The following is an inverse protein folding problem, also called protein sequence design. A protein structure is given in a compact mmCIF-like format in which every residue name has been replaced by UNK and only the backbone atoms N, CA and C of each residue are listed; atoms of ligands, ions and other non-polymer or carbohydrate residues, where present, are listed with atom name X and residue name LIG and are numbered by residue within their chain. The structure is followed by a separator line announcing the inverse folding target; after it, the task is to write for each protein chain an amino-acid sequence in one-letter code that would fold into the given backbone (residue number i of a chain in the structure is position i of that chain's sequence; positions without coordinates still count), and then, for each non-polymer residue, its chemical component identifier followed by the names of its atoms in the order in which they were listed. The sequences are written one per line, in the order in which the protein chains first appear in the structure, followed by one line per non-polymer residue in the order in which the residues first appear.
data_IF_336101149420
#
_entry.id   IF_336101149420
#
_cell.length_a   1.000
_cell.length_b   1.000
_cell.length_c   1.000
_cell.angle_alpha   90.00
_cell.angle_beta   90.00
_cell.angle_gamma   90.00
#
_symmetry.space_group_name_H-M   'P 1'
#
loop_
_entity.id
_entity.type
_entity.pdbx_description
1 polymer ?
#
# COMPACT_ATOMS: atom_id res chain seq x y z
N UNK A 1 -7.27 -73.89 -50.18
CA UNK A 1 -6.67 -72.67 -49.35
C UNK A 1 -5.21 -73.07 -49.19
N UNK A 2 -4.46 -72.41 -50.60
CA UNK A 2 -2.98 -72.62 -50.66
C UNK A 2 -2.57 -71.80 -49.22
N UNK A 3 -1.97 -72.44 -48.29
CA UNK A 3 -1.25 -72.23 -47.22
C UNK A 3 0.26 -71.69 -47.99
N UNK A 4 -0.13 -69.54 -47.95
CA UNK A 4 1.41 -68.96 -47.78
C UNK A 4 2.19 -68.75 -47.22
N UNK A 5 3.07 -70.22 -47.67
CA UNK A 5 4.40 -70.29 -46.86
C UNK A 5 5.93 -69.58 -47.08
N UNK A 6 5.09 -68.24 -47.18
CA UNK A 6 6.21 -67.21 -47.07
C UNK A 6 7.66 -67.84 -46.45
N UNK A 7 8.78 -68.32 -47.34
CA UNK A 7 9.97 -68.49 -47.54
C UNK A 7 10.65 -68.10 -45.76
N UNK A 8 11.53 -68.67 -45.63
CA UNK A 8 11.98 -68.26 -44.03
C UNK A 8 12.51 -66.77 -43.88
N UNK A 9 13.21 -66.92 -45.42
CA UNK A 9 13.97 -65.90 -45.60
C UNK A 9 13.10 -64.44 -46.03
N UNK A 10 11.85 -64.64 -46.77
CA UNK A 10 10.97 -63.39 -46.69
C UNK A 10 10.32 -62.88 -45.31
N UNK A 11 10.30 -63.93 -44.46
CA UNK A 11 9.28 -63.48 -43.61
C UNK A 11 10.63 -62.76 -42.27
N UNK A 12 11.50 -62.92 -42.54
CA UNK A 12 12.66 -62.40 -41.71
C UNK A 12 12.58 -60.81 -42.01
N UNK A 13 12.91 -60.79 -43.56
CA UNK A 13 12.54 -59.56 -44.57
C UNK A 13 11.57 -58.22 -44.00
N UNK A 14 10.12 -59.40 -44.27
CA UNK A 14 8.82 -58.31 -43.81
C UNK A 14 9.04 -58.15 -42.25
N UNK A 15 9.93 -58.67 -41.52
CA UNK A 15 9.63 -58.87 -39.69
C UNK A 15 10.66 -57.30 -39.68
N UNK A 16 11.52 -57.47 -40.26
CA UNK A 16 12.78 -55.87 -40.32
C UNK A 16 12.47 -55.19 -41.18
N UNK A 17 11.35 -55.23 -42.11
CA UNK A 17 10.42 -53.76 -42.69
C UNK A 17 9.11 -53.35 -41.42
N UNK A 18 8.89 -54.38 -40.93
CA UNK A 18 7.79 -53.98 -39.85
C UNK A 18 8.84 -53.26 -39.34
N UNK A 19 9.68 -53.96 -38.22
CA UNK A 19 10.32 -52.96 -37.16
C UNK A 19 10.88 -51.33 -37.26
N UNK A 20 11.41 -51.62 -38.76
CA UNK A 20 11.94 -49.95 -39.42
C UNK A 20 10.38 -49.19 -39.45
N UNK A 21 9.28 -49.91 -39.83
CA UNK A 21 8.41 -48.94 -40.03
C UNK A 21 7.69 -48.34 -38.69
N UNK A 22 7.86 -49.28 -37.40
CA UNK A 22 7.30 -49.00 -36.40
C UNK A 22 8.77 -48.17 -35.95
N UNK A 23 10.02 -48.43 -35.84
CA UNK A 23 10.97 -46.99 -35.55
C UNK A 23 10.53 -45.60 -36.28
N UNK A 24 10.27 -45.60 -37.45
CA UNK A 24 9.65 -44.15 -38.39
C UNK A 24 8.85 -43.97 -37.84
N UNK A 25 7.92 -44.58 -37.26
CA UNK A 25 6.35 -43.90 -36.85
C UNK A 25 6.77 -43.63 -35.21
N UNK A 26 7.36 -44.18 -34.72
CA UNK A 26 8.22 -43.41 -33.43
C UNK A 26 8.87 -42.07 -33.38
N UNK A 27 9.60 -41.80 -34.46
CA UNK A 27 10.77 -41.01 -34.80
C UNK A 27 10.20 -40.00 -35.56
N UNK A 28 9.20 -40.05 -36.37
CA UNK A 28 8.15 -39.03 -36.67
C UNK A 28 7.14 -38.43 -35.74
N UNK A 29 6.37 -39.30 -34.51
CA UNK A 29 6.04 -38.68 -33.28
C UNK A 29 7.09 -38.00 -32.39
N UNK A 30 8.03 -38.24 -32.03
CA UNK A 30 8.74 -37.49 -31.75
C UNK A 30 9.48 -36.34 -31.96
N UNK A 31 9.61 -36.25 -33.31
CA UNK A 31 10.22 -35.02 -34.13
C UNK A 31 8.63 -34.29 -34.02
N UNK A 32 7.72 -34.53 -33.92
CA UNK A 32 6.32 -33.77 -34.18
C UNK A 32 5.62 -33.11 -33.29
N UNK A 33 6.20 -34.10 -32.05
CA UNK A 33 6.13 -33.26 -30.34
C UNK A 33 6.86 -32.78 -30.28
N UNK A 34 8.34 -32.35 -30.10
CA UNK A 34 9.27 -32.57 -29.85
C UNK A 34 9.63 -32.88 -28.22
N UNK A 35 9.14 -34.56 -27.86
CA UNK A 35 9.15 -34.90 -26.93
C UNK A 35 9.63 -36.04 -27.18
N UNK A 36 10.84 -36.33 -26.30
CA UNK A 36 11.38 -37.81 -26.04
C UNK A 36 10.67 -39.22 -25.66
N UNK A 37 9.73 -38.93 -24.68
CA UNK A 37 8.69 -39.84 -24.24
C UNK A 37 7.53 -38.98 -24.66
N UNK A 38 6.00 -39.62 -25.56
CA UNK A 38 5.03 -39.35 -25.55
C UNK A 38 3.91 -39.49 -24.82
N UNK A 39 4.35 -41.18 -24.39
CA UNK A 39 2.98 -41.41 -23.68
C UNK A 39 3.63 -42.23 -22.58
N UNK A 40 2.55 -42.31 -21.13
CA UNK A 40 3.01 -43.39 -20.33
C UNK A 40 3.43 -44.87 -20.68
N UNK A 41 2.95 -45.58 -22.07
CA UNK A 41 3.98 -46.49 -22.64
C UNK A 41 5.38 -46.14 -22.75
N UNK A 42 6.24 -45.23 -22.94
CA UNK A 42 7.28 -44.90 -23.79
C UNK A 42 8.22 -45.20 -22.32
N UNK A 43 7.43 -44.22 -21.50
CA UNK A 43 8.45 -44.09 -19.72
C UNK A 43 7.55 -43.86 -18.97
N UNK A 44 7.29 -44.16 -17.73
CA UNK A 44 5.81 -43.86 -16.99
C UNK A 44 6.31 -42.67 -15.92
N UNK A 45 8.01 -43.18 -15.58
CA UNK A 45 8.47 -42.73 -14.78
C UNK A 45 9.03 -41.03 -14.76
N UNK A 46 9.21 -40.95 -16.47
CA UNK A 46 9.74 -39.96 -16.92
C UNK A 46 8.20 -39.31 -17.41
N UNK A 47 7.01 -39.89 -18.16
CA UNK A 47 5.80 -38.79 -18.25
C UNK A 47 5.43 -38.34 -17.40
N UNK A 48 5.16 -39.09 -16.25
CA UNK A 48 4.57 -38.78 -15.33
C UNK A 48 4.74 -37.29 -14.47
N UNK A 49 6.46 -37.67 -14.28
CA UNK A 49 7.40 -36.64 -14.03
C UNK A 49 7.20 -35.29 -14.41
N UNK A 50 7.02 -35.51 -15.80
CA UNK A 50 6.91 -34.29 -16.77
C UNK A 50 5.62 -33.56 -16.63
N UNK A 51 4.25 -34.11 -16.53
CA UNK A 51 3.38 -33.61 -16.27
C UNK A 51 2.91 -32.90 -15.09
N UNK A 52 3.56 -33.50 -13.67
CA UNK A 52 3.32 -32.91 -12.29
C UNK A 52 4.70 -31.33 -12.40
N UNK A 53 5.62 -31.51 -13.27
CA UNK A 53 6.32 -30.30 -13.46
C UNK A 53 5.85 -29.14 -14.46
N UNK A 54 5.06 -29.63 -15.72
CA UNK A 54 4.17 -28.61 -16.24
C UNK A 54 2.87 -28.25 -15.29
N UNK A 55 2.53 -29.12 -14.32
CA UNK A 55 1.25 -28.55 -13.03
C UNK A 55 1.74 -27.45 -12.26
N UNK A 56 3.10 -27.85 -12.11
CA UNK A 56 3.77 -26.96 -11.16
C UNK A 56 4.00 -25.82 -11.89
N UNK A 57 4.68 -25.73 -13.03
CA UNK A 57 4.74 -24.66 -13.73
C UNK A 57 3.89 -23.26 -14.01
N UNK A 58 2.38 -23.93 -14.10
CA UNK A 58 1.14 -23.39 -14.09
C UNK A 58 0.76 -23.04 -12.56
N UNK A 59 0.78 -23.41 -11.74
CA UNK A 59 0.64 -23.21 -10.51
C UNK A 59 1.69 -21.97 -10.22
N UNK A 60 2.76 -22.16 -10.26
CA UNK A 60 4.25 -20.97 -10.15
C UNK A 60 3.59 -19.55 -10.98
N UNK A 61 2.96 -20.05 -11.94
CA UNK A 61 2.42 -18.40 -12.99
C UNK A 61 1.66 -18.15 -12.19
N UNK A 62 0.19 -18.85 -11.73
CA UNK A 62 -0.58 -18.30 -11.38
C UNK A 62 -0.07 -17.28 -9.65
N UNK A 63 0.90 -18.43 -8.87
CA UNK A 63 1.91 -17.47 -7.72
C UNK A 63 2.55 -15.73 -7.83
N UNK A 64 2.81 -16.25 -9.32
CA UNK A 64 3.53 -14.84 -9.91
C UNK A 64 2.13 -13.93 -10.19
N UNK A 65 1.17 -14.18 -10.59
CA UNK A 65 0.38 -12.95 -11.00
C UNK A 65 -0.37 -12.44 -9.60
N UNK A 66 -0.40 -13.34 -8.62
CA UNK A 66 -0.76 -12.70 -7.11
C UNK A 66 -0.13 -12.36 -6.79
N UNK A 67 1.71 -12.42 -7.08
CA UNK A 67 2.68 -11.96 -6.05
C UNK A 67 2.86 -10.52 -6.97
N UNK A 68 2.48 -10.08 -8.30
CA UNK A 68 2.46 -8.97 -8.95
C UNK A 68 1.42 -8.05 -8.22
N UNK A 69 0.18 -8.82 -8.47
CA UNK A 69 -1.16 -7.58 -7.84
C UNK A 69 -0.25 -7.32 -6.57
N UNK A 70 -0.11 -8.76 -5.21
CA UNK A 70 0.84 -7.97 -4.14
C UNK A 70 1.66 -6.73 -4.00
N UNK A 71 2.54 -6.82 -4.64
CA UNK A 71 3.72 -5.88 -5.33
C UNK A 71 3.12 -4.40 -5.15
N UNK A 72 1.93 -4.44 -6.55
CA UNK A 72 1.52 -2.98 -6.93
C UNK A 72 0.45 -2.97 -5.86
N UNK A 73 -0.22 -3.57 -4.52
CA UNK A 73 -0.81 -3.19 -2.91
C UNK A 73 0.12 -2.40 -2.29
N UNK A 74 1.41 -3.06 -2.37
CA UNK A 74 2.40 -2.44 -1.47
C UNK A 74 3.28 -0.85 -1.76
N UNK A 75 3.26 -0.73 -3.34
CA UNK A 75 3.33 0.48 -4.15
C UNK A 75 2.43 1.24 -3.44
N UNK A 76 1.18 1.41 -3.81
CA UNK A 76 0.24 1.91 -2.98
C UNK A 76 0.40 2.42 -1.67
N UNK A 77 0.74 1.23 -0.98
CA UNK A 77 0.80 1.13 0.27
C UNK A 77 2.35 2.49 0.51
N UNK A 78 2.89 2.22 -0.04
CA UNK A 78 4.96 2.97 0.05
C UNK A 78 4.34 4.39 -0.24
N UNK A 79 3.56 4.53 -1.17
CA UNK A 79 3.06 5.72 -1.66
C UNK A 79 2.14 6.47 -0.73
N UNK A 80 1.24 6.15 -0.04
CA UNK A 80 0.65 6.62 1.05
C UNK A 80 1.25 6.68 2.05
N UNK A 81 1.98 6.12 2.49
CA UNK A 81 3.06 6.61 4.04
C UNK A 81 3.54 7.33 3.77
N UNK A 82 4.46 8.10 2.32
CA UNK A 82 5.22 8.85 2.15
C UNK A 82 4.26 9.94 2.46
N UNK A 83 3.13 10.17 1.64
CA UNK A 83 2.06 11.40 1.98
C UNK A 83 1.83 11.79 3.33
N UNK A 84 1.73 10.77 3.96
CA UNK A 84 1.28 11.13 5.75
C UNK A 84 2.70 11.36 5.92
N UNK A 85 3.64 11.18 6.08
CA UNK A 85 5.14 11.72 6.45
C UNK A 85 5.35 13.30 5.86
N UNK A 86 5.04 13.46 4.75
CA UNK A 86 4.96 14.98 4.31
C UNK A 86 3.74 15.64 5.41
N UNK A 87 2.71 15.10 5.28
CA UNK A 87 1.92 15.78 6.16
C UNK A 87 2.33 15.98 7.79
N UNK A 88 2.86 15.00 8.04
CA UNK A 88 3.34 15.36 9.57
C UNK A 88 4.71 16.04 9.58
N UNK A 89 5.25 16.28 8.52
CA UNK A 89 6.35 17.79 8.23
C UNK A 89 5.50 18.68 8.39
N UNK A 90 4.54 18.76 7.49
CA UNK A 90 3.50 20.09 7.60
C UNK A 90 3.08 20.55 8.96
N UNK A 91 2.66 19.19 9.22
CA UNK A 91 1.83 19.76 10.70
C UNK A 91 3.23 19.72 11.85
N UNK A 92 4.29 19.74 12.13
CA UNK A 92 5.40 20.25 12.60
C UNK A 92 5.73 20.92 12.62
N UNK A 93 5.65 21.96 10.97
CA UNK A 93 6.01 22.81 11.04
C UNK A 93 5.22 24.09 11.27
N UNK A 94 3.81 24.05 11.29
CA UNK A 94 2.67 24.99 11.31
C UNK A 94 3.09 24.56 13.19
N UNK A 95 3.07 23.48 13.85
CA UNK A 95 3.27 23.81 15.31
C UNK A 95 4.29 24.33 15.91
N UNK A 96 5.22 24.64 14.86
CA UNK A 96 6.94 25.31 15.40
C UNK A 96 6.51 26.82 15.22
N UNK A 97 5.75 26.85 13.62
CA UNK A 97 5.15 28.15 13.96
C UNK A 97 4.28 28.97 14.69
N UNK A 98 3.23 27.99 15.08
CA UNK A 98 2.34 28.37 16.19
C UNK A 98 3.14 28.66 17.64
N UNK A 99 4.08 27.87 18.15
CA UNK A 99 4.77 28.00 19.24
C UNK A 99 5.72 29.03 18.93
N UNK A 100 6.25 29.69 18.30
CA UNK A 100 6.98 30.92 17.69
C UNK A 100 6.47 32.23 17.52
N UNK A 101 5.11 32.07 17.43
CA UNK A 101 3.97 33.05 17.28
C UNK A 101 3.37 33.64 19.13
N UNK A 102 4.02 33.19 19.92
CA UNK A 102 4.11 33.21 21.10
C UNK A 102 4.80 35.14 21.29
N UNK A 103 3.46 35.73 21.77
CA UNK A 103 3.69 37.21 21.71
C UNK A 103 4.22 38.33 22.55
N UNK A 104 5.38 38.33 22.19
CA UNK A 104 6.51 39.30 22.73
C UNK A 104 6.31 40.71 22.37
N UNK A 105 5.83 41.81 23.10
CA UNK A 105 5.18 42.69 23.48
C UNK A 105 6.24 43.71 23.69
N UNK A 106 7.14 43.65 22.26
CA UNK A 106 8.10 44.78 22.28
C UNK A 106 7.61 45.98 21.42
N UNK A 107 8.19 47.20 21.59
CA UNK A 107 7.87 48.61 21.59
C UNK A 107 7.47 49.76 22.42
N UNK A 108 6.45 50.41 21.80
CA UNK A 108 5.89 51.53 22.59
C UNK A 108 4.38 50.59 23.53
N UNK A 109 4.18 49.70 23.07
CA UNK A 109 2.94 48.77 24.39
C UNK A 109 3.58 48.49 25.62
N UNK A 110 4.59 48.38 25.67
CA UNK A 110 5.36 48.47 27.21
C UNK A 110 5.05 49.96 28.10
N UNK A 111 5.87 51.07 27.14
CA UNK A 111 5.79 51.98 27.97
C UNK A 111 4.07 53.28 27.80
N UNK A 112 3.61 52.93 26.70
CA UNK A 112 2.00 53.52 26.23
C UNK A 112 0.92 52.43 27.74
N UNK A 113 0.70 51.82 27.84
CA UNK A 113 0.02 50.67 28.21
C UNK A 113 0.25 50.83 30.37
N UNK A 114 -0.85 51.44 30.71
CA UNK A 114 -0.77 51.81 31.94
C UNK A 114 -1.81 50.57 33.00
N UNK A 115 -1.05 49.83 33.86
CA UNK A 115 -1.63 48.76 34.51
C UNK A 115 -2.90 49.38 35.23
N UNK A 116 -4.19 48.77 35.56
CA UNK A 116 -4.74 49.27 36.82
C UNK A 116 -4.40 48.74 38.03
N UNK A 117 -4.83 49.65 39.16
CA UNK A 117 -4.20 49.38 40.59
C UNK A 117 -4.93 48.35 41.04
N UNK A 118 -6.04 48.30 40.79
CA UNK A 118 -7.24 47.27 41.02
C UNK A 118 -7.58 46.37 40.15
N UNK A 119 -7.87 44.85 40.56
CA UNK A 119 -8.74 44.17 39.75
C UNK A 119 -9.61 44.36 38.88
N UNK A 120 -9.53 44.07 37.69
CA UNK A 120 -10.81 44.43 36.72
C UNK A 120 -11.69 43.22 35.83
N UNK A 121 -12.83 43.34 36.34
CA UNK A 121 -13.58 41.96 35.03
C UNK A 121 -14.22 43.40 33.54
N UNK A 122 -13.76 42.39 32.75
CA UNK A 122 -13.74 42.69 30.97
C UNK A 122 -14.62 42.05 30.78
N UNK A 123 -15.75 42.00 30.45
CA UNK A 123 -16.78 41.47 30.18
C UNK A 123 -16.94 42.11 28.29
N UNK A 124 -16.98 40.55 27.70
CA UNK A 124 -16.51 40.47 25.51
C UNK A 124 -17.82 39.96 25.34
N UNK A 125 -18.15 40.03 24.24
CA UNK A 125 -19.36 39.39 23.40
C UNK A 125 -19.17 39.08 22.49
N UNK A 126 -18.73 37.50 22.39
CA UNK A 126 -17.94 36.23 21.36
C UNK A 126 -19.55 35.68 20.38
N UNK A 127 -19.72 36.23 19.67
CA UNK A 127 -20.92 35.44 19.06
C UNK A 127 -22.30 35.06 19.85
N UNK A 128 -22.34 36.23 20.29
CA UNK A 128 -23.75 36.44 21.22
C UNK A 128 -23.61 35.86 22.99
N UNK A 129 -22.34 35.35 22.69
CA UNK A 129 -21.99 34.91 24.13
C UNK A 129 -21.39 36.03 25.02
N UNK A 130 -21.68 36.22 26.17
CA UNK A 130 -20.85 37.35 26.79
C UNK A 130 -20.08 36.07 27.81
N UNK A 131 -18.37 37.03 27.74
CA UNK A 131 -17.60 35.91 28.13
C UNK A 131 -16.73 37.06 29.00
N UNK A 132 -16.68 36.74 30.48
CA UNK A 132 -15.37 37.28 31.35
C UNK A 132 -13.74 36.99 31.51
N UNK A 133 -13.32 38.16 31.27
CA UNK A 133 -11.79 37.98 31.38
C UNK A 133 -11.53 39.21 32.97
N UNK A 134 -10.92 38.12 33.92
CA UNK A 134 -10.17 38.82 34.75
C UNK A 134 -8.56 39.22 34.68
N UNK A 135 -8.75 40.97 34.95
CA UNK A 135 -7.22 41.36 34.66
C UNK A 135 -6.87 41.65 35.84
N UNK A 136 -5.85 40.85 36.71
CA UNK A 136 -5.54 41.15 37.91
C UNK A 136 -4.68 42.47 38.19
N UNK A 137 -4.88 43.35 39.33
CA UNK A 137 -3.76 44.70 39.57
C UNK A 137 -2.51 43.89 38.98
N UNK A 138 -2.16 45.52 38.51
CA UNK A 138 -0.67 45.24 38.27
C UNK A 138 -0.44 44.87 37.28
N UNK A 139 -1.08 44.42 36.33
CA UNK A 139 -0.44 43.20 35.58
C UNK A 139 -0.35 43.94 34.18
N UNK A 140 0.72 43.08 33.46
CA UNK A 140 1.59 43.53 32.81
C UNK A 140 0.66 43.77 31.00
N UNK A 141 0.94 44.09 30.50
CA UNK A 141 0.75 44.06 29.03
C UNK A 141 0.33 43.11 28.26
N UNK A 142 1.28 42.44 28.45
CA UNK A 142 1.42 40.78 28.32
C UNK A 142 0.73 39.65 28.66
N UNK A 143 0.17 39.83 30.30
CA UNK A 143 -0.53 39.19 30.68
C UNK A 143 -1.99 39.30 30.77
N UNK A 144 -2.21 40.74 30.47
CA UNK A 144 -3.51 41.28 30.63
C UNK A 144 -3.74 40.68 28.90
N UNK A 145 -3.16 40.76 27.99
CA UNK A 145 -3.67 39.91 26.64
C UNK A 145 -3.76 38.38 26.53
N UNK A 146 -2.58 37.97 27.70
CA UNK A 146 -2.89 36.79 27.67
C UNK A 146 -4.34 36.14 28.27
N UNK A 147 -4.89 37.01 29.27
CA UNK A 147 -6.00 37.23 30.02
C UNK A 147 -6.99 36.90 29.20
N UNK A 148 -7.38 38.26 28.15
CA UNK A 148 -8.13 38.26 27.33
C UNK A 148 -8.23 37.06 26.29
N UNK A 149 -7.33 36.88 25.77
CA UNK A 149 -6.97 35.63 24.61
C UNK A 149 -7.37 34.55 24.95
N UNK A 150 -7.28 33.99 26.66
CA UNK A 150 -7.97 32.89 27.20
C UNK A 150 -9.49 32.96 27.31
N UNK A 151 -9.94 33.71 27.36
CA UNK A 151 -11.23 34.12 28.09
C UNK A 151 -12.18 33.94 26.08
N UNK A 152 -11.27 34.69 25.32
CA UNK A 152 -11.93 34.48 24.02
C UNK A 152 -11.46 32.90 23.56
N UNK A 153 -10.67 32.39 23.62
CA UNK A 153 -10.01 31.17 23.14
C UNK A 153 -11.44 29.97 24.01
N UNK A 154 -11.50 30.10 24.87
CA UNK A 154 -12.25 29.34 25.93
C UNK A 154 -13.70 29.40 25.04
N UNK A 155 -14.37 30.63 24.92
CA UNK A 155 -15.58 30.72 24.08
C UNK A 155 -15.64 30.33 22.67
N UNK A 156 -14.27 30.60 21.81
CA UNK A 156 -14.38 30.00 20.29
C UNK A 156 -14.38 28.18 20.45
N UNK A 157 -13.72 27.62 21.25
CA UNK A 157 -14.06 26.05 21.35
C UNK A 157 -15.31 25.84 21.84
N UNK A 158 -15.95 26.55 22.34
CA UNK A 158 -17.11 25.91 22.64
C UNK A 158 -18.18 26.00 21.76
N UNK A 159 -17.76 26.76 20.43
CA UNK A 159 -18.39 27.28 19.23
C UNK A 159 -17.91 25.44 17.80
N UNK A 160 -17.41 25.16 18.39
CA UNK A 160 -16.38 23.89 17.26
C UNK A 160 -17.75 22.61 16.78
N UNK A 161 -18.35 23.01 15.97
CA UNK A 161 -18.26 21.57 15.02
C UNK A 161 -20.04 21.30 15.38
N UNK A 162 -21.03 21.80 15.06
CA UNK A 162 -22.42 20.85 14.14
C UNK A 162 -21.54 20.98 12.74
N UNK A 163 -20.58 19.31 13.22
CA UNK A 163 -20.58 18.55 11.51
C UNK A 163 -21.97 18.40 11.28
N UNK A 164 -23.30 18.68 10.45
CA UNK A 164 -24.23 18.87 10.32
C UNK A 164 -24.25 16.86 10.05
N UNK A 165 -25.29 15.94 10.97
CA UNK A 165 -25.72 15.03 10.35
C UNK A 165 -26.29 14.43 9.00
#
# INVERSE_FOLDING_TARGET
MSSITLSAATRQNLLSLQDTAQLMATTQNRLATGKTVNSALDNPTNFFTSQALDGRSSSLNSLLDGISNGVQSIQAANQGITSIQKLVDQAKSIASQALSTQLSTTGTAAGAYSASTASQSVLLTINGTSVSATIAASSSISATVAALNSAVSSASTSSSGSFGA
#
